data_IF_828733545092
#
_entry.id   IF_828733545092
#
_cell.length_a   1.000
_cell.length_b   1.000
_cell.length_c   1.000
_cell.angle_alpha   90.00
_cell.angle_beta   90.00
_cell.angle_gamma   90.00
#
_symmetry.space_group_name_H-M   'P 1'
#
loop_
_entity.id
_entity.type
_entity.pdbx_description
1 polymer ?
#
# COMPACT_ATOMS: atom_id res chain seq x y z
N UNK A 1 1.20 4.18 8.38
CA UNK A 1 1.98 3.31 8.47
C UNK A 1 3.66 3.24 9.60
N UNK A 2 3.49 2.91 10.93
CA UNK A 2 4.95 3.00 11.58
C UNK A 2 5.55 1.75 11.93
N UNK A 3 7.11 2.54 11.26
CA UNK A 3 8.07 1.22 11.57
C UNK A 3 7.96 -0.53 12.07
N UNK A 4 8.34 -1.37 11.91
CA UNK A 4 8.04 -2.60 11.97
C UNK A 4 6.31 -2.87 11.88
N UNK A 5 5.59 -2.02 11.03
CA UNK A 5 4.11 -2.93 10.52
C UNK A 5 4.10 -4.12 10.41
N UNK A 6 4.39 -4.28 9.68
CA UNK A 6 4.68 -5.95 8.87
C UNK A 6 4.77 -7.03 10.04
N UNK A 7 6.16 -6.86 10.43
CA UNK A 7 6.04 -7.72 11.95
C UNK A 7 5.04 -7.78 12.76
N UNK A 8 4.66 -6.43 13.28
CA UNK A 8 3.08 -6.32 13.76
C UNK A 8 1.93 -7.03 13.21
N UNK A 9 1.32 -6.84 12.07
CA UNK A 9 0.44 -7.49 11.70
C UNK A 9 0.92 -8.91 11.45
N UNK A 10 1.82 -9.28 11.06
CA UNK A 10 1.69 -11.31 11.39
C UNK A 10 1.64 -11.59 13.09
N UNK A 11 2.20 -10.76 13.57
CA UNK A 11 1.97 -11.44 15.59
C UNK A 11 0.81 -11.25 16.13
N UNK A 12 -0.05 -10.38 14.94
CA UNK A 12 -1.45 -10.19 15.33
C UNK A 12 -2.25 -11.06 14.64
N UNK A 13 -1.77 -12.25 13.68
CA UNK A 13 -2.29 -13.36 12.68
C UNK A 13 -3.19 -12.81 11.74
N UNK A 14 -2.39 -11.74 10.81
CA UNK A 14 -3.15 -10.68 9.76
C UNK A 14 -1.69 -11.26 8.75
N UNK A 15 -1.36 -11.01 8.20
CA UNK A 15 -0.97 -11.08 6.57
C UNK A 15 -1.58 -9.91 5.83
N UNK A 16 -0.33 -9.35 5.09
CA UNK A 16 -0.24 -8.67 4.38
C UNK A 16 -0.83 -8.39 3.34
N UNK A 17 -1.57 -9.67 2.70
CA UNK A 17 -2.36 -10.23 1.73
C UNK A 17 -3.65 -10.13 1.74
N UNK A 18 -4.03 -10.10 2.92
CA UNK A 18 -5.60 -9.61 3.62
C UNK A 18 -5.28 -7.85 3.36
N UNK A 19 -4.69 -7.13 3.56
CA UNK A 19 -5.03 -5.93 3.24
C UNK A 19 -5.22 -5.74 1.94
N UNK A 20 -6.62 -4.33 1.87
CA UNK A 20 -6.66 -4.07 0.45
C UNK A 20 -7.19 -2.27 0.50
N UNK A 21 -6.87 -2.00 1.43
CA UNK A 21 -6.71 -0.14 1.51
C UNK A 21 -5.46 0.38 2.73
N UNK A 22 -4.94 0.87 2.24
CA UNK A 22 -3.51 1.56 3.01
C UNK A 22 -4.30 2.99 2.69
N UNK A 23 -4.16 3.55 4.01
CA UNK A 23 -4.37 4.90 4.53
C UNK A 23 -3.11 5.75 5.23
N UNK A 24 -2.31 6.68 4.35
CA UNK A 24 -1.75 7.40 5.08
C UNK A 24 -1.96 9.14 5.78
N UNK A 25 -1.72 9.24 6.87
CA UNK A 25 -1.93 10.60 7.66
C UNK A 25 -0.89 11.57 6.87
N UNK A 26 0.38 11.01 6.77
CA UNK A 26 1.14 12.23 6.41
C UNK A 26 2.29 11.63 5.82
N UNK A 27 3.33 11.91 5.15
CA UNK A 27 4.81 11.76 4.67
C UNK A 27 5.79 11.87 5.79
N UNK A 28 5.89 11.60 6.67
CA UNK A 28 6.87 11.75 8.10
C UNK A 28 7.20 9.92 7.43
N UNK A 29 8.67 10.33 7.41
CA UNK A 29 9.24 8.62 7.61
C UNK A 29 8.53 7.93 8.46
N UNK A 30 8.45 8.30 9.87
CA UNK A 30 7.98 7.28 10.45
C UNK A 30 6.59 6.94 10.19
N UNK A 31 6.15 7.34 9.00
CA UNK A 31 4.25 7.44 8.79
C UNK A 31 4.33 6.18 7.36
N UNK A 32 5.44 6.40 6.40
CA UNK A 32 5.88 5.79 5.66
C UNK A 32 7.39 4.65 4.95
N UNK A 33 8.03 4.66 5.91
CA UNK A 33 9.35 4.19 5.61
C UNK A 33 9.07 2.62 5.39
N UNK A 34 8.09 1.95 6.05
CA UNK A 34 8.03 0.47 5.92
C UNK A 34 6.86 0.43 4.79
N UNK A 35 6.56 1.35 3.90
CA UNK A 35 6.01 1.56 2.56
C UNK A 35 6.29 0.16 2.05
N UNK A 36 7.44 0.73 1.18
CA UNK A 36 7.74 -0.12 -0.23
C UNK A 36 8.41 -1.82 0.33
N UNK A 37 8.47 -1.75 2.11
CA UNK A 37 8.33 -3.47 2.24
C UNK A 37 7.06 -4.10 2.55
N UNK A 38 6.13 -3.65 2.55
CA UNK A 38 5.06 -3.78 2.72
C UNK A 38 4.28 -4.32 1.79
N UNK A 39 4.56 -3.22 0.30
CA UNK A 39 3.60 -3.53 -0.73
C UNK A 39 3.97 -4.71 -1.50
N UNK A 40 5.50 -4.55 -1.88
CA UNK A 40 6.62 -6.17 -1.89
C UNK A 40 6.18 -7.00 -1.60
N UNK A 41 6.60 -6.85 -0.49
CA UNK A 41 6.33 -8.38 0.81
C UNK A 41 4.51 -9.02 0.29
N UNK A 42 3.59 -8.29 0.05
CA UNK A 42 2.26 -8.58 0.12
C UNK A 42 1.97 -8.47 -1.28
N UNK A 43 2.63 -8.19 -2.56
CA UNK A 43 2.73 -8.74 -3.97
C UNK A 43 3.16 -10.18 -4.10
N UNK A 44 4.33 -9.84 -3.84
CA UNK A 44 5.16 -11.40 -3.75
C UNK A 44 4.47 -12.61 -3.38
N UNK A 45 3.62 -12.47 -2.09
CA UNK A 45 2.89 -12.95 -1.36
C UNK A 45 1.75 -13.50 -1.47
N UNK A 46 1.05 -12.49 -2.49
CA UNK A 46 -0.26 -12.63 -3.17
C UNK A 46 -0.37 -13.70 -4.13
N UNK A 47 1.19 -13.67 -4.96
CA UNK A 47 1.00 -14.73 -5.71
C UNK A 47 0.04 -14.57 -7.15
N UNK A 48 -0.06 -13.70 -7.44
CA UNK A 48 -1.12 -13.46 -8.33
C UNK A 48 -2.52 -13.49 -7.97
N UNK A 49 -2.94 -13.33 -6.61
CA UNK A 49 -4.02 -13.66 -6.07
C UNK A 49 -4.40 -12.92 -5.19
N UNK A 50 -6.04 -12.11 -5.47
CA UNK A 50 -6.61 -10.97 -4.56
C UNK A 50 -6.79 -9.58 -5.20
N UNK A 51 -7.12 -8.70 -4.72
CA UNK A 51 -6.89 -7.31 -5.16
C UNK A 51 -5.59 -6.47 -5.35
N UNK A 52 -5.50 -5.55 -6.15
CA UNK A 52 -4.84 -4.63 -6.00
C UNK A 52 -4.48 -3.81 -4.87
N UNK A 53 -3.91 -3.35 -4.45
CA UNK A 53 -3.86 -2.44 -3.02
C UNK A 53 -3.63 -0.69 -3.28
N UNK A 54 -4.98 -0.46 -2.63
CA UNK A 54 -5.49 1.21 -2.27
C UNK A 54 -4.62 1.61 -2.07
N UNK A 55 -4.36 2.76 -2.54
CA UNK A 55 -3.16 3.97 -1.41
C UNK A 55 -3.61 5.01 -0.93
N UNK A 56 -4.25 5.40 -0.32
CA UNK A 56 -4.66 6.69 0.31
C UNK A 56 -3.82 8.04 0.84
N UNK A 57 -3.52 9.25 0.49
CA UNK A 57 -2.84 9.60 1.36
C UNK A 57 -3.48 10.94 0.90
N UNK A 58 -2.51 12.10 1.75
CA UNK A 58 -2.29 13.37 1.26
C UNK A 58 -1.65 13.58 0.06
N UNK A 59 -0.69 15.03 -0.59
CA UNK A 59 -0.53 15.17 -1.58
C UNK A 59 1.12 14.90 -1.19
N UNK A 60 1.53 13.99 -2.56
CA UNK A 60 2.49 13.30 -2.84
C UNK A 60 2.49 11.46 -2.56
N UNK A 61 1.71 11.11 -2.38
CA UNK A 61 1.48 9.73 -1.84
C UNK A 61 1.43 8.80 -3.80
N UNK A 62 0.79 9.73 -4.44
CA UNK A 62 1.28 8.99 -6.06
C UNK A 62 1.85 9.36 -6.62
N UNK A 63 3.23 10.12 -6.22
CA UNK A 63 4.88 10.15 -6.80
C UNK A 63 5.50 9.35 -5.56
N UNK A 64 5.10 9.59 -4.33
CA UNK A 64 6.06 8.28 -3.51
C UNK A 64 5.50 6.81 -3.84
N UNK A 65 4.55 6.82 -4.41
CA UNK A 65 4.75 5.01 -4.82
C UNK A 65 5.24 4.72 -6.42
N UNK A 66 5.11 5.97 -7.50
CA UNK A 66 5.89 5.90 -8.34
C UNK A 66 7.17 5.83 -8.24
N UNK A 67 7.64 6.63 -7.34
CA UNK A 67 9.52 6.48 -6.54
C UNK A 67 9.34 5.11 -5.91
N UNK A 68 8.69 4.13 -5.42
CA UNK A 68 9.38 2.84 -4.79
C UNK A 68 8.65 1.62 -5.90
N UNK A 69 8.04 2.25 -6.81
CA UNK A 69 7.58 0.63 -7.75
C UNK A 69 7.74 1.13 -8.89
N UNK A 70 7.37 2.24 -9.73
CA UNK A 70 7.13 2.80 -11.22
C UNK A 70 8.19 2.50 -11.80
N UNK A 71 8.71 2.88 -13.34
CA UNK A 71 9.84 2.63 -13.98
C UNK A 71 10.48 3.93 -13.57
N UNK A 72 11.95 3.48 -13.42
CA UNK A 72 12.92 4.67 -12.68
C UNK A 72 12.86 4.42 -11.07
N UNK A 73 12.13 3.48 -10.64
CA UNK A 73 11.62 3.19 -9.07
C UNK A 73 12.39 3.01 -8.66
N UNK A 74 13.13 2.90 -7.37
CA UNK A 74 14.00 2.70 -5.97
C UNK A 74 14.22 1.17 -6.23
N UNK A 75 12.90 0.40 -6.53
CA UNK A 75 12.62 -1.09 -6.31
C UNK A 75 12.22 -1.88 -7.83
N UNK A 76 12.53 -0.89 -8.95
CA UNK A 76 12.04 -1.14 -10.15
C UNK A 76 12.83 -2.67 -10.41
N UNK A 77 14.12 -2.85 -10.51
CA UNK A 77 15.38 -3.53 -10.44
C UNK A 77 14.74 -5.03 -9.62
N UNK A 78 14.52 -5.13 -8.42
CA UNK A 78 14.28 -6.45 -7.52
C UNK A 78 12.80 -6.72 -8.76
N UNK A 79 11.79 -6.17 -8.73
CA UNK A 79 10.05 -6.93 -9.08
C UNK A 79 10.89 -6.89 -10.74
N UNK A 80 11.52 -5.86 -11.08
CA UNK A 80 12.10 -6.78 -12.85
C UNK A 80 12.59 -8.08 -12.63
N UNK A 81 13.30 -8.22 -11.48
CA UNK A 81 14.08 -9.31 -11.72
C UNK A 81 13.37 -10.87 -11.28
N UNK A 82 12.51 -10.35 -10.24
CA UNK A 82 11.04 -11.20 -9.83
C UNK A 82 9.77 -11.49 -10.65
N UNK A 83 10.22 -10.41 -12.00
CA UNK A 83 8.86 -11.12 -13.13
C UNK A 83 9.71 -11.69 -14.51
N UNK A 84 10.71 -11.54 -14.27
CA UNK A 84 11.41 -11.48 -15.60
C UNK A 84 12.13 -13.12 -15.90
N UNK A 85 12.96 -13.42 -14.07
CA UNK A 85 13.93 -14.40 -14.47
C UNK A 85 13.27 -15.62 -13.96
N UNK A 86 13.94 -16.60 -15.08
CA UNK A 86 13.08 -18.42 -14.66
C UNK A 86 13.17 -18.85 -13.08
N UNK A 87 14.25 -18.62 -12.19
CA UNK A 87 14.34 -19.01 -10.84
C UNK A 87 12.89 -18.29 -10.06
N UNK A 88 13.22 -16.94 -10.29
CA UNK A 88 12.15 -15.97 -9.38
C UNK A 88 9.96 -16.82 -10.13
N UNK A 89 10.70 -17.08 -11.76
CA UNK A 89 9.05 -17.84 -12.35
C UNK A 89 8.46 -18.87 -11.35
N UNK A 90 9.84 -19.85 -11.25
CA UNK A 90 9.55 -20.73 -10.85
C UNK A 90 8.92 -20.81 -9.17
N UNK A 91 9.77 -19.82 -8.79
CA UNK A 91 9.20 -19.93 -7.12
C UNK A 91 7.73 -19.15 -7.26
N UNK A 92 7.28 -17.94 -7.68
CA UNK A 92 5.93 -17.81 -8.33
C UNK A 92 5.00 -19.12 -8.65
N UNK A 93 5.44 -19.96 -9.38
CA UNK A 93 4.47 -21.04 -9.81
C UNK A 93 4.51 -21.92 -8.80
N UNK A 94 5.60 -22.12 -7.78
CA UNK A 94 4.84 -23.30 -6.56
C UNK A 94 4.62 -22.38 -5.56
N UNK A 95 4.34 -21.39 -5.53
CA UNK A 95 3.49 -20.58 -4.54
C UNK A 95 1.83 -20.66 -5.01
N UNK A 96 1.71 -21.04 -6.56
CA UNK A 96 0.61 -21.33 -6.72
C UNK A 96 0.01 -19.93 -7.92
N UNK A 97 1.36 -19.54 -8.18
CA UNK A 97 0.67 -18.07 -9.68
C UNK A 97 0.42 -18.88 -10.93
N UNK A 98 0.67 -18.28 -11.68
CA UNK A 98 0.28 -18.46 -13.28
C UNK A 98 0.93 -17.33 -13.81
N UNK A 99 1.67 -18.08 -14.95
CA UNK A 99 2.58 -16.94 -15.75
C UNK A 99 1.53 -16.72 -16.89
N UNK A 100 2.12 -15.35 -17.34
CA UNK A 100 2.66 -14.55 -16.98
C UNK A 100 2.59 -13.80 -15.77
N UNK A 101 3.73 -13.23 -14.94
CA UNK A 101 3.78 -13.38 -13.75
C UNK A 101 3.47 -10.99 -13.90
N UNK A 102 2.73 -10.74 -13.03
CA UNK A 102 2.45 -9.51 -13.55
C UNK A 102 3.14 -8.49 -12.51
N UNK A 103 3.84 -7.40 -12.48
CA UNK A 103 4.59 -6.23 -11.55
C UNK A 103 3.81 -5.82 -10.79
N UNK A 104 3.87 -5.46 -9.81
CA UNK A 104 3.37 -4.74 -8.70
C UNK A 104 2.43 -3.40 -9.15
N UNK A 105 1.27 -3.42 -8.89
CA UNK A 105 0.27 -2.25 -9.70
C UNK A 105 -1.03 -1.59 -8.52
N UNK A 106 0.00 -1.22 -7.36
CA UNK A 106 -0.80 -0.47 -6.31
C UNK A 106 -1.82 0.74 -7.15
N UNK A 107 -3.15 0.78 -6.79
CA UNK A 107 -3.82 1.55 -7.01
C UNK A 107 -3.42 3.46 -6.01
N UNK A 108 -2.98 3.79 -6.17
CA UNK A 108 -2.19 5.15 -5.60
C UNK A 108 -3.40 6.35 -5.47
N UNK A 109 -3.81 7.48 -4.75
CA UNK A 109 -4.59 8.70 -5.03
C UNK A 109 -3.96 9.26 -3.62
N UNK A 110 -3.72 10.99 -4.05
CA UNK A 110 -3.74 11.86 -3.43
C UNK A 110 -5.02 12.09 -3.06
N UNK A 111 -5.61 12.09 -1.79
CA UNK A 111 -6.81 12.52 -1.67
C UNK A 111 -6.62 13.75 -0.75
N UNK A 112 -7.53 15.11 -0.68
CA UNK A 112 -7.63 15.98 -0.18
C UNK A 112 -9.06 15.97 1.54
N UNK A 113 -9.48 16.79 1.91
CA UNK A 113 -10.78 16.68 2.46
C UNK A 113 -11.96 16.31 1.87
N UNK A 114 -12.50 14.80 2.63
CA UNK A 114 -14.09 15.12 2.51
C UNK A 114 -14.02 13.60 2.07
N UNK A 115 -15.12 12.53 1.34
CA UNK A 115 -15.20 11.03 1.04
C UNK A 115 -14.13 10.79 0.28
N UNK A 116 -13.14 9.99 0.96
CA UNK A 116 -11.61 9.44 0.27
C UNK A 116 -12.47 8.08 -0.43
N UNK A 117 -12.81 7.30 0.17
CA UNK A 117 -13.11 5.51 0.09
C UNK A 117 -14.23 5.45 0.37
N UNK A 118 -15.06 3.89 0.19
CA UNK A 118 -15.86 3.16 0.63
C UNK A 118 -16.24 1.91 0.09
N UNK A 119 -16.86 1.27 0.79
CA UNK A 119 -17.20 -0.13 0.13
C UNK A 119 -18.33 -0.39 0.72
N UNK A 120 -19.17 -1.90 0.78
CA UNK A 120 -20.54 -2.08 0.52
C UNK A 120 -20.94 -1.81 2.04
N UNK A 121 -19.79 -1.75 3.42
CA UNK A 121 -20.62 -1.38 4.78
C UNK A 121 -19.50 -0.87 5.50
N UNK A 122 -18.62 0.30 4.71
CA UNK A 122 -17.77 1.20 5.39
C UNK A 122 -18.04 2.57 4.26
N UNK A 123 -17.32 3.23 5.39
CA UNK A 123 -16.79 5.11 4.34
C UNK A 123 -15.22 5.21 5.05
N UNK A 124 -15.13 6.24 4.38
CA UNK A 124 -13.69 7.14 4.97
C UNK A 124 -14.17 8.03 4.55
N UNK A 125 -13.91 9.47 5.32
CA UNK A 125 -13.84 10.69 4.88
C UNK A 125 -12.27 11.16 6.12
N UNK A 126 -12.35 12.25 5.35
CA UNK A 126 -10.64 12.92 5.56
C UNK A 126 -11.14 14.18 6.08
N UNK A 127 -10.35 14.89 6.90
CA UNK A 127 -10.45 16.41 7.68
C UNK A 127 -8.74 16.78 7.49
N UNK A 128 -8.36 18.03 7.43
CA UNK A 128 -7.27 18.41 7.68
C UNK A 128 -6.59 18.57 9.21
N UNK A 129 -5.64 17.93 9.34
CA UNK A 129 -4.97 17.92 11.33
C UNK A 129 -3.83 19.15 10.77
N UNK A 130 -3.81 19.78 11.66
CA UNK A 130 -2.24 20.93 12.17
C UNK A 130 -1.47 19.97 12.22
N UNK A 131 -0.39 19.77 11.50
CA UNK A 131 0.70 18.89 11.89
C UNK A 131 1.77 19.23 10.42
N UNK A 132 2.61 20.25 10.85
CA UNK A 132 4.15 20.41 9.91
C UNK A 132 3.47 21.01 8.55
N UNK A 133 2.71 21.52 8.69
CA UNK A 133 2.51 22.80 7.32
C UNK A 133 3.48 24.09 7.16
N UNK A 134 3.96 24.18 6.23
CA UNK A 134 3.56 23.95 4.87
C UNK A 134 4.43 23.04 4.38
N UNK A 135 4.91 22.39 5.17
CA UNK A 135 6.17 21.24 4.36
C UNK A 135 5.58 19.79 4.15
N UNK A 136 4.45 19.77 4.99
CA UNK A 136 3.67 18.28 5.03
C UNK A 136 2.24 18.84 4.87
N UNK A 137 1.32 18.07 3.99
CA UNK A 137 -0.34 18.11 4.50
C UNK A 137 -0.21 16.71 5.35
N UNK A 138 -1.45 16.88 6.12
CA UNK A 138 -2.15 16.11 7.20
C UNK A 138 -3.23 15.83 6.97
N UNK A 139 -3.59 14.80 7.51
CA UNK A 139 -5.17 14.64 7.14
C UNK A 139 -4.93 13.35 8.61
N UNK A 140 -6.27 13.99 9.06
CA UNK A 140 -6.94 12.81 9.84
C UNK A 140 -7.96 12.12 9.04
N UNK A 141 -8.25 11.18 9.43
CA UNK A 141 -9.69 10.15 9.19
C UNK A 141 -10.30 9.45 9.83
N UNK A 142 -11.66 9.44 9.54
CA UNK A 142 -13.07 8.65 10.21
C UNK A 142 -13.75 7.96 9.18
N UNK A 143 -13.39 6.62 10.18
CA UNK A 143 -14.25 5.69 9.10
C UNK A 143 -15.28 4.96 9.44
N UNK A 144 -16.68 5.00 9.00
CA UNK A 144 -18.09 4.54 9.49
C UNK A 144 -18.49 3.56 8.83
N UNK A 145 -18.99 2.55 9.88
CA UNK A 145 -19.81 0.99 9.78
C UNK A 145 -20.85 1.37 10.03
N UNK A 146 -21.79 -0.07 9.50
CA UNK A 146 -23.55 -0.19 9.61
C UNK A 146 -23.38 -0.09 12.01
N UNK A 147 -22.47 -0.61 12.54
CA UNK A 147 -22.17 -0.80 14.02
C UNK A 147 -21.52 0.79 14.79
N UNK A 148 -21.20 1.49 13.73
CA UNK A 148 -20.73 3.28 14.15
C UNK A 148 -19.35 3.67 14.21
N UNK A 149 -18.20 4.24 14.99
CA UNK A 149 -17.46 4.51 14.69
C UNK A 149 -16.27 3.68 15.54
#
# INVERSE_FOLDING_TARGET
MRPGRDHKLVKAGLYPTQVNNLFFTHHHFDHNIDYPCFLLCRWDQAAGKGSELNVYGPKLTEEITQKVIGIGGAFESDWQARVNHPYSQQVFVNRGGVLPRVPPAPIAKDVGVGEVAHGDNWKVTSALAQHVQPYLDSLAYRVDTPDGV
#
